data_IF_909209332458
#
_entry.id   IF_909209332458
#
_cell.length_a   1.000
_cell.length_b   1.000
_cell.length_c   1.000
_cell.angle_alpha   90.00
_cell.angle_beta   90.00
_cell.angle_gamma   90.00
#
_symmetry.space_group_name_H-M   'P 1'
#
loop_
_entity.id
_entity.type
_entity.pdbx_description
1 polymer ?
#
# COMPACT_ATOMS: atom_id res chain seq x y z
N UNK A 1 -57.64 34.03 -35.58
CA UNK A 1 -58.04 34.09 -33.82
C UNK A 1 -58.36 32.43 -33.63
N UNK A 2 -57.76 32.27 -32.41
CA UNK A 2 -58.00 31.06 -32.03
C UNK A 2 -57.17 29.09 -32.40
N UNK A 3 -56.16 29.82 -31.70
CA UNK A 3 -55.58 28.63 -30.45
C UNK A 3 -55.74 27.17 -30.72
N UNK A 4 -54.99 25.87 -31.35
CA UNK A 4 -54.84 24.89 -30.22
C UNK A 4 -53.19 24.69 -29.78
N UNK A 5 -52.46 24.92 -28.69
CA UNK A 5 -50.99 24.58 -28.68
C UNK A 5 -51.16 22.92 -28.05
N UNK A 6 -50.26 21.85 -28.87
CA UNK A 6 -50.19 20.40 -28.18
C UNK A 6 -48.95 20.39 -28.44
N UNK A 7 -48.55 20.86 -26.65
CA UNK A 7 -47.49 19.98 -25.67
C UNK A 7 -47.48 18.72 -26.72
N UNK A 8 -46.03 18.32 -26.72
CA UNK A 8 -45.29 17.21 -26.43
C UNK A 8 -43.57 17.24 -26.45
N UNK A 9 -43.62 18.23 -24.82
CA UNK A 9 -42.29 18.26 -24.47
C UNK A 9 -42.52 17.94 -23.11
N UNK A 10 -42.15 16.07 -22.79
CA UNK A 10 -42.20 15.68 -21.47
C UNK A 10 -41.37 14.30 -22.05
N UNK A 11 -40.52 13.68 -21.26
CA UNK A 11 -40.31 11.97 -21.32
C UNK A 11 -38.98 11.63 -21.57
N UNK A 12 -38.24 12.59 -21.59
CA UNK A 12 -36.43 11.71 -21.67
C UNK A 12 -35.64 12.17 -21.52
N UNK A 13 -36.00 12.57 -20.01
CA UNK A 13 -35.16 13.13 -18.89
C UNK A 13 -35.08 12.51 -17.57
N UNK A 14 -34.99 11.45 -17.43
CA UNK A 14 -34.87 10.76 -15.93
C UNK A 14 -34.94 8.81 -15.61
N UNK A 15 -33.68 8.82 -16.46
CA UNK A 15 -32.98 7.65 -15.92
C UNK A 15 -31.12 7.77 -16.22
N UNK A 16 -30.70 9.44 -15.60
CA UNK A 16 -28.94 8.90 -16.12
C UNK A 16 -28.68 9.63 -14.27
N UNK A 17 -28.43 8.88 -13.29
CA UNK A 17 -28.17 9.20 -12.27
C UNK A 17 -27.80 8.09 -10.96
N UNK A 18 -27.24 7.41 -11.12
CA UNK A 18 -27.04 6.02 -10.28
C UNK A 18 -26.05 5.20 -10.65
N UNK A 19 -24.85 5.68 -11.33
CA UNK A 19 -24.04 4.98 -11.81
C UNK A 19 -22.49 5.65 -11.05
N UNK A 20 -21.93 4.88 -10.38
CA UNK A 20 -20.66 5.28 -9.78
C UNK A 20 -19.91 5.16 -8.89
N UNK A 21 -20.47 5.28 -7.02
CA UNK A 21 -19.42 5.29 -5.96
C UNK A 21 -19.21 4.37 -6.04
N UNK A 22 -18.56 3.46 -6.84
CA UNK A 22 -17.66 2.81 -7.12
C UNK A 22 -16.27 3.23 -6.64
N UNK A 23 -15.97 3.54 -5.44
CA UNK A 23 -14.51 3.96 -5.46
C UNK A 23 -13.62 2.84 -5.17
N UNK A 24 -12.96 3.20 -7.40
CA UNK A 24 -11.82 2.00 -7.23
C UNK A 24 -10.56 2.62 -6.90
N UNK A 25 -10.82 1.97 -5.14
CA UNK A 25 -9.70 2.33 -4.44
C UNK A 25 -8.28 1.94 -5.52
N UNK A 26 -7.50 2.76 -6.08
CA UNK A 26 -6.55 2.15 -6.47
C UNK A 26 -5.50 1.26 -6.14
N UNK A 27 -5.60 0.15 -6.75
CA UNK A 27 -5.09 -0.79 -6.29
C UNK A 27 -3.54 -0.60 -5.41
N UNK A 28 -3.74 -1.15 -4.09
CA UNK A 28 -2.72 -1.01 -3.30
C UNK A 28 -1.46 -2.06 -4.34
N UNK A 29 -0.76 -1.92 -4.98
CA UNK A 29 -0.10 -2.53 -5.75
C UNK A 29 0.94 -3.40 -5.02
N UNK A 30 1.69 -4.24 -4.31
CA UNK A 30 2.72 -4.47 -3.47
C UNK A 30 3.92 -5.14 -4.35
N UNK A 31 5.34 -3.93 -4.69
CA UNK A 31 6.86 -4.65 -5.56
C UNK A 31 7.35 -4.94 -4.52
N UNK A 32 8.11 -6.68 -5.27
CA UNK A 32 8.81 -6.79 -4.38
C UNK A 32 10.19 -7.43 -5.11
N UNK A 33 11.49 -6.46 -4.68
CA UNK A 33 12.73 -7.25 -5.46
C UNK A 33 13.46 -7.97 -4.93
N UNK A 34 14.18 -8.62 -5.89
CA UNK A 34 15.14 -9.93 -5.11
C UNK A 34 16.70 -9.23 -6.34
N UNK A 35 17.17 -8.40 -5.80
CA UNK A 35 18.66 -7.74 -6.51
C UNK A 35 19.47 -7.98 -6.25
N UNK A 36 19.42 -8.67 -5.24
CA UNK A 36 20.82 -9.33 -4.26
C UNK A 36 21.81 -8.45 -4.34
N UNK A 37 21.28 -7.38 -3.64
CA UNK A 37 22.29 -5.74 -3.06
C UNK A 37 22.41 -6.03 -2.27
N UNK A 38 23.94 -5.69 -1.87
CA UNK A 38 24.89 -5.80 -0.91
C UNK A 38 24.74 -4.67 0.53
N UNK A 39 24.91 -3.95 1.02
CA UNK A 39 23.99 -2.69 1.19
C UNK A 39 24.88 -2.56 3.00
N UNK A 40 25.25 -1.36 3.25
CA UNK A 40 25.34 -1.48 5.13
C UNK A 40 24.03 -0.63 5.88
N UNK A 41 24.15 -0.82 6.62
CA UNK A 41 23.14 -0.36 7.77
C UNK A 41 22.44 0.68 7.52
N UNK A 42 23.83 1.88 6.99
CA UNK A 42 23.03 3.01 6.88
C UNK A 42 22.27 3.40 5.57
N UNK A 43 22.77 2.16 4.27
CA UNK A 43 22.08 2.46 3.22
C UNK A 43 20.42 1.77 3.15
N UNK A 44 20.91 0.48 3.73
CA UNK A 44 19.53 -0.13 4.02
C UNK A 44 18.40 0.98 4.64
N UNK A 45 18.80 1.80 5.72
CA UNK A 45 17.94 2.77 5.79
C UNK A 45 16.98 3.47 5.46
N UNK A 46 18.18 4.06 4.31
CA UNK A 46 17.80 5.13 3.25
C UNK A 46 17.14 4.83 2.27
N UNK A 47 17.04 3.21 1.88
CA UNK A 47 16.09 2.17 0.85
C UNK A 47 15.17 3.09 0.57
N UNK A 48 14.16 3.77 1.45
CA UNK A 48 13.11 4.62 0.89
C UNK A 48 13.22 6.12 -0.20
N UNK A 49 14.76 6.59 -0.12
CA UNK A 49 14.73 7.68 -1.12
C UNK A 49 14.89 6.97 -2.28
N UNK A 50 14.79 5.56 -2.94
CA UNK A 50 15.04 5.09 -3.70
C UNK A 50 13.56 4.79 -4.59
N UNK A 51 12.81 4.55 -3.82
CA UNK A 51 12.26 3.27 -4.16
C UNK A 51 10.84 4.85 -4.63
N UNK A 52 9.78 4.84 -5.27
CA UNK A 52 8.71 5.35 -5.71
C UNK A 52 7.46 5.24 -4.77
N UNK A 53 6.99 6.17 -4.20
CA UNK A 53 5.98 6.26 -3.46
C UNK A 53 4.99 5.67 -4.00
N UNK A 54 3.77 4.87 -3.24
CA UNK A 54 2.43 4.08 -3.60
C UNK A 54 1.74 5.52 -4.00
N UNK A 55 0.26 5.01 -4.57
CA UNK A 55 -0.70 6.00 -5.31
C UNK A 55 -1.52 6.33 -3.91
N UNK A 56 -1.80 5.62 -2.75
CA UNK A 56 -2.31 5.89 -1.93
C UNK A 56 -1.62 6.70 -0.85
N UNK A 57 -0.76 7.41 -0.76
CA UNK A 57 -0.07 8.42 0.40
C UNK A 57 -1.41 9.54 0.11
N UNK A 58 -1.23 9.89 1.58
CA UNK A 58 -2.08 10.79 1.53
C UNK A 58 -3.99 9.91 2.03
N UNK A 59 -3.98 8.79 1.49
CA UNK A 59 -5.11 8.19 2.11
C UNK A 59 -5.35 8.19 3.48
N UNK A 60 -6.99 8.28 3.80
CA UNK A 60 -7.51 7.88 5.37
C UNK A 60 -6.92 6.23 5.94
N UNK A 61 -6.74 6.42 7.40
CA UNK A 61 -5.91 5.66 7.98
C UNK A 61 -7.03 4.56 8.22
N UNK A 62 -8.29 4.35 7.86
CA UNK A 62 -9.83 4.11 7.69
C UNK A 62 -9.25 3.29 6.19
N UNK A 63 -8.84 3.57 5.48
CA UNK A 63 -8.72 2.80 4.56
C UNK A 63 -7.22 1.83 4.95
N UNK A 64 -6.80 1.71 5.64
CA UNK A 64 -5.64 1.12 5.81
C UNK A 64 -5.94 -0.63 5.71
N UNK A 65 -6.57 -1.19 6.45
CA UNK A 65 -6.78 -2.22 6.40
C UNK A 65 -7.80 -3.01 5.14
N UNK A 66 -8.29 -2.49 4.23
CA UNK A 66 -8.33 -2.60 2.72
C UNK A 66 -7.35 -2.76 1.76
N UNK A 67 -6.51 -1.86 1.89
CA UNK A 67 -5.14 -1.64 1.08
C UNK A 67 -3.93 -2.87 1.97
N UNK A 68 -3.98 -2.87 2.86
CA UNK A 68 -3.42 -3.55 3.50
C UNK A 68 -3.61 -5.35 2.87
N UNK A 69 -4.75 -5.61 2.58
CA UNK A 69 -5.24 -6.74 2.31
C UNK A 69 -4.76 -7.06 0.97
N UNK A 70 -5.24 -6.41 0.27
CA UNK A 70 -4.88 -5.87 -1.34
C UNK A 70 -3.48 -5.85 -1.41
N UNK A 71 -2.93 -5.32 -1.17
CA UNK A 71 -0.86 -5.59 -0.96
C UNK A 71 -0.68 -7.09 -0.43
N UNK A 72 -1.19 -7.30 0.47
CA UNK A 72 -0.72 -8.48 1.22
C UNK A 72 -0.97 -9.72 0.34
N UNK A 73 -1.94 -9.44 -0.61
CA UNK A 73 -2.82 -10.61 -1.40
C UNK A 73 -1.98 -10.66 -2.55
N UNK A 74 -1.93 -9.28 -3.45
CA UNK A 74 -0.62 -9.28 -4.58
C UNK A 74 0.65 -9.54 -3.95
N UNK A 75 1.21 -9.60 -2.67
CA UNK A 75 2.22 -10.39 -2.84
C UNK A 75 2.92 -11.46 -2.91
N UNK A 76 1.99 -12.66 -2.23
CA UNK A 76 1.65 -13.98 -1.77
C UNK A 76 1.33 -14.44 -3.70
N UNK A 77 0.55 -13.77 -4.81
CA UNK A 77 0.69 -14.27 -5.97
C UNK A 77 1.98 -13.77 -6.54
N UNK A 78 2.93 -13.78 -5.91
CA UNK A 78 4.39 -13.04 -6.93
C UNK A 78 5.23 -14.32 -6.91
N UNK A 79 5.31 -15.46 -5.92
CA UNK A 79 5.52 -16.49 -5.53
C UNK A 79 5.73 -17.07 -4.19
N UNK A 80 6.84 -18.02 -3.90
CA UNK A 80 6.43 -19.02 -2.78
C UNK A 80 7.41 -18.38 -1.64
N UNK A 81 8.56 -17.20 -1.91
CA UNK A 81 9.08 -16.70 -0.66
C UNK A 81 7.84 -15.04 -0.36
N UNK A 82 7.38 -14.46 -1.62
CA UNK A 82 6.54 -13.31 -1.42
C UNK A 82 5.81 -14.02 -0.22
N UNK A 83 5.30 -15.51 -0.96
CA UNK A 83 3.99 -15.73 0.46
C UNK A 83 4.06 -15.86 1.77
N UNK A 84 5.77 -16.49 1.96
CA UNK A 84 6.28 -16.71 2.93
C UNK A 84 6.43 -15.54 3.63
N UNK A 85 6.90 -14.24 3.04
CA UNK A 85 6.96 -12.51 3.47
C UNK A 85 5.72 -12.39 4.09
N UNK A 86 4.89 -12.62 3.04
CA UNK A 86 3.32 -12.08 3.27
C UNK A 86 2.76 -12.62 4.22
N UNK A 87 3.02 -13.86 4.53
CA UNK A 87 2.34 -14.36 6.10
C UNK A 87 3.63 -13.78 7.28
N UNK A 88 4.59 -13.56 7.39
CA UNK A 88 5.28 -13.05 8.28
C UNK A 88 4.88 -12.02 8.38
N UNK A 89 5.08 -10.32 7.78
CA UNK A 89 3.93 -9.29 7.35
C UNK A 89 2.18 -8.94 8.08
N UNK A 90 1.66 -10.31 7.53
CA UNK A 90 0.09 -10.24 8.37
C UNK A 90 0.40 -10.75 9.93
N UNK A 91 1.15 -10.71 10.33
CA UNK A 91 1.72 -11.40 11.87
C UNK A 91 2.35 -9.93 12.45
N UNK A 92 3.27 -9.11 12.02
CA UNK A 92 3.64 -8.47 12.05
C UNK A 92 2.24 -6.86 12.19
N UNK A 93 1.94 -7.02 10.82
CA UNK A 93 0.66 -5.84 11.38
C UNK A 93 -0.67 -6.50 11.09
N UNK A 94 -1.35 -6.23 12.65
CA UNK A 94 -2.47 -7.09 12.49
C UNK A 94 -3.55 -6.31 12.34
N UNK A 95 -4.26 -6.44 12.23
CA UNK A 95 -5.70 -5.53 11.20
C UNK A 95 -6.13 -4.18 11.79
N UNK A 96 -6.02 -4.37 13.20
CA UNK A 96 -5.85 -2.70 13.37
C UNK A 96 -4.83 -1.85 13.64
N UNK A 97 -3.66 -2.20 12.80
CA UNK A 97 -2.76 -1.93 12.34
C UNK A 97 -3.34 -0.93 11.46
N UNK A 98 -2.80 0.81 11.93
CA UNK A 98 -2.60 1.99 10.87
C UNK A 98 -1.78 1.72 9.66
N UNK A 99 -1.47 0.80 8.81
CA UNK A 99 -0.39 0.69 8.04
C UNK A 99 -0.36 -0.02 7.30
N UNK A 100 0.20 0.42 6.05
CA UNK A 100 -0.22 -0.47 4.54
C UNK A 100 1.44 -0.75 3.74
N UNK A 101 1.85 -1.92 4.13
CA UNK A 101 3.38 -2.49 3.55
C UNK A 101 3.24 -2.35 1.79
N UNK A 102 3.87 -1.57 1.27
CA UNK A 102 4.08 -1.14 -0.22
C UNK A 102 5.23 -2.01 -0.98
N UNK A 103 6.51 -1.76 -0.26
CA UNK A 103 7.46 -2.49 -1.13
C UNK A 103 8.16 -3.22 -0.25
N UNK A 104 8.66 -4.18 -0.95
CA UNK A 104 10.13 -5.51 -0.38
C UNK A 104 10.89 -5.45 -0.91
N UNK A 105 12.79 -5.56 -0.42
CA UNK A 105 13.27 -6.08 -0.95
C UNK A 105 14.25 -7.53 -0.52
N UNK A 106 14.69 -8.68 -1.00
CA UNK A 106 15.57 -9.19 -0.32
C UNK A 106 16.98 -8.91 -0.79
N UNK A 107 18.27 -8.71 0.56
CA UNK A 107 19.22 -8.08 0.48
C UNK A 107 20.14 -8.82 1.06
N UNK A 108 21.48 -8.27 1.44
CA UNK A 108 22.27 -8.45 2.09
C UNK A 108 22.95 -7.20 3.15
N UNK A 109 22.50 -7.35 4.14
CA UNK A 109 22.88 -5.84 5.45
C UNK A 109 23.65 -6.56 6.11
N UNK A 110 25.23 -5.70 6.01
CA UNK A 110 26.29 -5.91 6.95
C UNK A 110 26.69 -7.29 6.58
N UNK A 111 26.72 -8.33 5.87
CA UNK A 111 26.84 -9.93 5.33
C UNK A 111 25.55 -10.67 6.23
N UNK A 112 24.43 -10.01 6.73
CA UNK A 112 23.30 -10.63 7.33
C UNK A 112 22.27 -10.60 6.01
N UNK A 113 21.86 -11.94 5.75
CA UNK A 113 20.55 -11.55 4.61
C UNK A 113 19.22 -11.22 4.96
N UNK A 114 18.53 -10.56 4.92
CA UNK A 114 18.00 -9.63 5.25
C UNK A 114 16.73 -9.57 4.14
N UNK A 115 15.19 -9.55 5.03
CA UNK A 115 14.22 -8.43 3.67
C UNK A 115 14.15 -6.84 4.64
N UNK A 116 14.14 -5.90 3.19
CA UNK A 116 13.87 -4.69 3.86
C UNK A 116 12.51 -4.32 3.51
N UNK A 117 11.58 -3.81 4.42
CA UNK A 117 10.30 -3.59 3.92
C UNK A 117 9.70 -2.15 4.17
N UNK A 118 9.13 -1.37 3.16
CA UNK A 118 8.88 0.02 3.10
C UNK A 118 6.76 -0.31 3.26
N UNK A 119 6.71 0.43 4.72
CA UNK A 119 5.17 0.97 4.34
C UNK A 119 4.67 2.40 4.73
N UNK A 120 3.64 2.21 4.61
CA UNK A 120 3.27 3.50 4.78
C UNK A 120 2.16 3.42 6.21
N UNK A 121 2.28 4.98 6.70
CA UNK A 121 1.17 4.61 8.01
C UNK A 121 0.93 5.88 8.49
N UNK A 122 -0.10 5.89 9.48
CA UNK A 122 -0.55 7.47 10.15
C UNK A 122 -0.82 7.12 11.48
N UNK A 123 -1.70 8.32 11.83
CA UNK A 123 -1.95 8.00 13.70
C UNK A 123 -3.50 8.29 13.50
N UNK A 124 -3.84 8.33 14.48
CA UNK A 124 -5.54 7.74 15.14
C UNK A 124 -6.09 9.19 14.00
N UNK A 125 -6.95 9.04 13.13
CA UNK A 125 -8.15 9.88 12.25
C UNK A 125 -7.16 10.82 11.45
N UNK A 126 -6.06 10.41 11.39
CA UNK A 126 -4.90 11.10 10.09
C UNK A 126 -4.83 10.43 8.79
N UNK A 127 -4.52 10.77 7.98
CA UNK A 127 -3.55 10.32 6.12
C UNK A 127 -2.38 9.26 6.50
N UNK A 128 -2.30 8.09 5.61
CA UNK A 128 -0.87 7.54 5.64
C UNK A 128 0.12 8.82 4.92
N UNK A 129 0.80 9.31 5.62
CA UNK A 129 1.61 10.64 5.46
C UNK A 129 2.97 10.05 5.83
N UNK A 130 3.11 8.60 6.72
CA UNK A 130 4.44 8.61 7.31
C UNK A 130 5.19 7.49 6.33
N UNK A 131 6.39 7.20 6.53
CA UNK A 131 6.74 6.03 6.04
C UNK A 131 7.43 5.55 7.34
N UNK A 132 7.63 4.28 7.21
CA UNK A 132 9.04 3.31 7.71
C UNK A 132 9.64 2.29 6.87
N UNK A 133 10.38 2.09 7.12
CA UNK A 133 11.60 1.33 6.70
C UNK A 133 11.56 0.17 7.79
N UNK A 134 12.11 -1.33 7.41
CA UNK A 134 11.95 -2.06 8.42
C UNK A 134 13.08 -2.97 7.66
N UNK A 135 14.16 -3.24 8.84
CA UNK A 135 14.99 -4.43 8.37
C UNK A 135 15.10 -5.78 9.30
N UNK A 136 14.54 -6.79 8.14
CA UNK A 136 14.31 -8.55 9.40
C UNK A 136 15.26 -9.14 8.53
N UNK A 137 15.52 -9.76 9.85
CA UNK A 137 16.47 -11.07 9.19
C UNK A 137 15.66 -11.95 8.64
N UNK A 138 16.35 -12.49 7.62
CA UNK A 138 15.44 -12.99 6.39
C UNK A 138 15.32 -14.84 7.38
N UNK A 139 15.66 -15.22 8.27
CA UNK A 139 15.97 -16.41 8.72
C UNK A 139 14.80 -16.46 9.71
N UNK A 140 14.80 -15.16 10.92
CA UNK A 140 13.94 -15.71 12.07
C UNK A 140 12.93 -14.74 11.91
N UNK A 141 12.61 -13.58 11.33
CA UNK A 141 11.79 -12.75 11.38
C UNK A 141 12.30 -11.71 11.78
N UNK A 142 13.19 -11.39 12.53
CA UNK A 142 13.23 -10.32 13.85
C UNK A 142 13.48 -9.33 13.84
N UNK A 143 12.76 -8.12 13.88
CA UNK A 143 13.35 -6.75 13.49
C UNK A 143 14.30 -6.46 13.30
N UNK A 144 15.53 -6.43 12.97
CA UNK A 144 16.87 -5.72 13.05
C UNK A 144 16.89 -3.90 13.12
N UNK A 145 16.27 -3.46 12.13
CA UNK A 145 16.55 -2.39 12.59
C UNK A 145 14.72 -1.67 12.11
N UNK A 146 14.50 -0.50 12.48
CA UNK A 146 13.22 0.40 11.70
C UNK A 146 13.49 1.73 12.01
N UNK A 147 13.82 2.50 10.39
CA UNK A 147 13.39 3.66 10.70
C UNK A 147 12.06 4.49 9.98
N UNK A 148 11.29 5.64 10.61
CA UNK A 148 10.40 6.18 10.38
C UNK A 148 10.71 7.62 9.93
N UNK A 149 10.38 7.88 8.70
CA UNK A 149 10.35 8.83 7.73
C UNK A 149 9.01 9.76 7.22
N UNK A 150 8.79 11.16 6.74
CA UNK A 150 7.94 12.03 6.12
C UNK A 150 7.73 11.47 4.38
N UNK A 151 6.77 11.02 4.12
CA UNK A 151 6.64 10.77 2.53
C UNK A 151 6.33 11.96 2.04
N UNK A 152 6.10 13.04 2.63
CA UNK A 152 5.34 14.39 2.06
C UNK A 152 7.13 15.10 1.80
#
# INVERSE_FOLDING_TARGET
MKTKAATYVLLFALLIGATGLLGCAEEAGFTYEDLGRELSSVEARDVHAEIARPPFIGAPVTEAPELRHSALISLREQGAEQAELANLLTEMFPQEARSVPYYAEAATVDGTSVWIVLEAWGTESESLDNGRTWVLDRNSGEIMTSVTYKLQ
#
